data_IF_668459242943
#
_entry.id   IF_668459242943
#
_cell.length_a   1.000
_cell.length_b   1.000
_cell.length_c   1.000
_cell.angle_alpha   90.00
_cell.angle_beta   90.00
_cell.angle_gamma   90.00
#
_symmetry.space_group_name_H-M   'P 1'
#
loop_
_entity.id
_entity.type
_entity.pdbx_description
1 polymer ?
#
# COMPACT_ATOMS: atom_id res chain seq x y z
N UNK A 1 24.67 -39.39 45.59
CA UNK A 1 23.48 -38.80 46.49
C UNK A 1 23.30 -37.27 46.75
N UNK A 2 22.10 -37.16 46.18
CA UNK A 2 21.26 -37.53 45.75
C UNK A 2 20.55 -36.46 44.53
N UNK A 3 19.69 -37.37 43.24
CA UNK A 3 18.99 -36.44 42.83
C UNK A 3 17.74 -36.06 42.77
N UNK A 4 17.63 -34.55 42.35
CA UNK A 4 16.42 -34.14 42.12
C UNK A 4 16.12 -33.45 40.75
N UNK A 5 15.37 -33.88 40.29
CA UNK A 5 14.65 -34.15 38.85
C UNK A 5 13.61 -33.21 38.71
N UNK A 6 13.85 -31.88 38.16
CA UNK A 6 12.94 -31.19 37.82
C UNK A 6 11.30 -31.77 36.79
N UNK A 7 10.28 -31.72 37.42
CA UNK A 7 8.91 -31.87 36.47
C UNK A 7 9.05 -30.88 35.32
N UNK A 8 8.27 -31.40 34.21
CA UNK A 8 7.69 -30.90 33.20
C UNK A 8 6.53 -29.85 33.07
N UNK A 9 6.44 -28.65 33.27
CA UNK A 9 5.18 -27.90 33.31
C UNK A 9 4.66 -27.07 32.24
N UNK A 10 4.19 -27.94 30.70
CA UNK A 10 3.36 -27.35 30.58
C UNK A 10 3.53 -25.76 29.81
N UNK A 11 4.27 -25.22 28.63
CA UNK A 11 3.24 -24.11 28.11
C UNK A 11 1.97 -24.29 27.68
N UNK A 12 1.12 -23.54 28.26
CA UNK A 12 -0.21 -22.93 27.73
C UNK A 12 0.05 -21.84 26.91
N UNK A 13 0.14 -22.48 25.16
CA UNK A 13 0.16 -21.31 23.99
C UNK A 13 -1.38 -20.41 24.40
N UNK A 14 -0.76 -19.31 25.16
CA UNK A 14 -1.41 -17.91 25.04
C UNK A 14 -1.50 -17.60 23.75
N UNK A 15 -2.70 -17.77 22.92
CA UNK A 15 -3.44 -17.28 21.53
C UNK A 15 -3.40 -15.72 22.01
N UNK A 16 -2.77 -14.74 21.52
CA UNK A 16 -2.47 -13.84 21.62
C UNK A 16 -3.50 -12.81 20.41
N UNK A 17 -4.86 -13.03 21.60
CA UNK A 17 -6.04 -12.42 21.07
C UNK A 17 -5.70 -10.50 21.15
N UNK A 18 -5.26 -9.86 20.44
CA UNK A 18 -5.15 -8.34 20.81
C UNK A 18 -4.33 -7.62 19.49
N UNK A 19 -4.59 -6.66 18.84
CA UNK A 19 -4.12 -5.90 18.05
C UNK A 19 -2.74 -5.58 19.00
N UNK A 20 -2.03 -5.30 17.75
CA UNK A 20 -0.25 -5.38 18.56
C UNK A 20 0.27 -4.26 18.80
N UNK A 21 0.88 -3.84 19.40
CA UNK A 21 1.44 -2.56 19.99
C UNK A 21 1.66 -2.03 18.45
N UNK A 22 1.67 -0.89 18.31
CA UNK A 22 2.27 0.02 17.05
C UNK A 22 4.17 0.16 17.02
N UNK A 23 4.19 0.07 18.85
CA UNK A 23 6.03 0.01 18.58
C UNK A 23 6.37 -0.83 18.54
N UNK A 24 8.17 -0.93 18.03
CA UNK A 24 8.82 -2.13 17.73
C UNK A 24 9.48 -2.01 19.28
N UNK A 25 9.29 -3.19 19.85
CA UNK A 25 10.04 -3.72 21.10
C UNK A 25 11.39 -4.16 21.08
N UNK A 26 12.29 -3.30 21.69
CA UNK A 26 13.88 -3.02 22.07
C UNK A 26 13.79 -4.52 22.81
N UNK A 27 13.51 -4.92 23.33
CA UNK A 27 13.41 -6.61 23.72
C UNK A 27 13.31 -7.24 23.44
N UNK A 28 12.34 -7.45 22.17
CA UNK A 28 12.29 -8.41 21.32
C UNK A 28 13.17 -8.23 19.84
N UNK A 29 14.33 -9.01 19.87
CA UNK A 29 15.41 -8.94 19.08
C UNK A 29 14.52 -9.30 17.46
N UNK A 30 14.67 -8.77 16.27
CA UNK A 30 14.18 -9.40 14.91
C UNK A 30 15.11 -10.94 14.72
N UNK A 31 14.02 -11.63 14.24
CA UNK A 31 14.16 -13.06 14.42
C UNK A 31 13.93 -13.19 12.71
N UNK A 32 15.31 -14.37 12.08
CA UNK A 32 15.24 -14.54 10.75
C UNK A 32 14.40 -15.53 10.65
N UNK A 33 13.65 -16.75 11.63
CA UNK A 33 12.49 -17.06 11.50
C UNK A 33 11.40 -16.88 11.58
N UNK A 34 11.16 -15.93 12.48
CA UNK A 34 10.08 -15.64 12.12
C UNK A 34 9.68 -14.21 10.75
N UNK A 35 11.01 -13.44 10.73
CA UNK A 35 10.73 -13.43 9.02
C UNK A 35 10.32 -13.95 8.12
N UNK A 36 10.90 -15.47 8.31
CA UNK A 36 11.02 -16.43 7.22
C UNK A 36 9.14 -16.60 7.38
N UNK A 37 8.68 -17.37 8.53
CA UNK A 37 7.24 -17.55 8.64
C UNK A 37 6.40 -16.69 7.73
N UNK A 38 7.00 -15.35 8.31
CA UNK A 38 6.32 -13.76 8.12
C UNK A 38 6.01 -13.55 6.50
N UNK A 39 6.75 -14.46 5.62
CA UNK A 39 7.30 -14.11 4.17
C UNK A 39 6.75 -15.64 3.35
N UNK A 40 6.66 -17.01 4.17
CA UNK A 40 6.06 -17.99 3.20
C UNK A 40 5.18 -18.70 3.81
N UNK A 41 4.56 -18.35 5.25
CA UNK A 41 3.35 -18.74 5.93
C UNK A 41 2.26 -17.66 5.29
N UNK A 42 1.35 -18.29 5.03
CA UNK A 42 0.23 -17.27 4.87
C UNK A 42 -0.61 -17.52 5.78
N UNK A 43 -0.99 -16.62 6.54
CA UNK A 43 -2.42 -16.23 7.54
C UNK A 43 -3.63 -15.77 7.02
N UNK A 44 -4.70 -16.50 6.83
CA UNK A 44 -5.71 -16.08 6.07
C UNK A 44 -6.50 -15.67 7.39
N UNK A 45 -5.85 -14.47 7.33
CA UNK A 45 -6.81 -13.43 7.87
C UNK A 45 -8.16 -12.84 7.09
N UNK A 46 -9.38 -13.18 7.35
CA UNK A 46 -10.62 -12.65 6.94
C UNK A 46 -10.66 -11.56 6.74
N UNK A 47 -11.32 -10.71 5.50
CA UNK A 47 -10.97 -9.29 5.24
C UNK A 47 -12.66 -9.09 4.57
N UNK A 48 -13.44 -9.28 5.77
CA UNK A 48 -15.08 -9.38 4.93
C UNK A 48 -15.39 -8.36 4.59
N UNK A 49 -15.29 -6.90 4.25
CA UNK A 49 -15.32 -6.09 3.28
C UNK A 49 -15.01 -6.40 2.28
N UNK A 50 -13.85 -7.04 1.43
CA UNK A 50 -13.09 -7.29 0.40
C UNK A 50 -14.01 -8.27 -0.69
N UNK A 51 -14.36 -7.87 -1.68
CA UNK A 51 -15.27 -8.00 -3.04
C UNK A 51 -14.45 -10.12 -3.01
N UNK A 52 -13.10 -10.02 -3.08
CA UNK A 52 -12.13 -11.13 -3.43
C UNK A 52 -11.23 -11.16 -2.69
N UNK A 53 -10.32 -11.65 -1.94
CA UNK A 53 -8.54 -11.89 -2.01
C UNK A 53 -8.05 -12.83 -3.58
N UNK A 54 -6.91 -12.00 -3.96
CA UNK A 54 -6.25 -12.92 -5.03
C UNK A 54 -5.05 -12.56 -4.50
N UNK A 55 -4.13 -13.69 -4.37
CA UNK A 55 -2.55 -13.80 -4.26
C UNK A 55 -2.26 -13.09 -2.44
N UNK A 56 -3.32 -13.36 -1.60
CA UNK A 56 -3.39 -12.41 -0.15
C UNK A 56 -3.61 -11.07 -0.49
N UNK A 57 -4.16 -10.28 -1.21
CA UNK A 57 -4.03 -9.29 -1.21
C UNK A 57 -5.90 -8.96 -1.39
N UNK A 58 -6.42 -8.04 -0.40
CA UNK A 58 -8.09 -7.99 -0.71
C UNK A 58 -8.16 -7.29 -1.65
N UNK A 59 -9.19 -7.32 -2.37
CA UNK A 59 -9.77 -6.72 -3.31
C UNK A 59 -11.12 -6.05 -3.49
N UNK A 60 -11.15 -4.49 -3.29
CA UNK A 60 -12.67 -4.21 -3.33
C UNK A 60 -13.14 -4.03 -3.85
N UNK A 61 -14.38 -3.46 -4.19
CA UNK A 61 -15.87 -2.95 -4.77
C UNK A 61 -16.61 -2.13 -4.10
N UNK A 62 -15.55 -0.79 -3.82
CA UNK A 62 -16.49 0.57 -2.86
C UNK A 62 -17.90 1.21 -3.82
N UNK A 63 -18.34 0.83 -3.27
CA UNK A 63 -20.05 1.64 -3.35
C UNK A 63 -19.65 3.19 -3.53
N UNK A 64 -20.44 3.87 -4.34
CA UNK A 64 -20.56 5.82 -3.41
C UNK A 64 -20.11 5.75 -2.44
N UNK A 65 -19.04 6.75 -2.15
CA UNK A 65 -18.82 7.25 -0.82
C UNK A 65 -20.08 8.31 0.56
N UNK A 66 -20.86 8.91 -0.58
CA UNK A 66 -22.19 9.56 -0.25
C UNK A 66 -23.24 8.28 0.23
N UNK A 67 -23.10 7.36 -0.09
CA UNK A 67 -24.18 6.05 -0.12
C UNK A 67 -23.70 5.63 1.23
N UNK A 68 -22.62 5.42 1.95
CA UNK A 68 -21.96 4.97 2.88
C UNK A 68 -22.55 5.72 4.48
N UNK A 69 -23.06 5.08 5.40
CA UNK A 69 -23.31 5.45 6.51
C UNK A 69 -21.76 5.40 7.28
N UNK A 70 -21.98 6.74 8.20
CA UNK A 70 -20.86 6.80 8.93
C UNK A 70 -20.05 5.61 10.23
N UNK A 71 -21.20 4.44 10.26
CA UNK A 71 -20.54 3.31 10.96
C UNK A 71 -19.99 2.55 9.89
N UNK A 72 -20.50 2.42 8.67
CA UNK A 72 -20.08 1.71 7.31
C UNK A 72 -18.68 2.09 7.46
N UNK A 73 -18.63 3.66 7.15
CA UNK A 73 -17.10 3.64 7.03
C UNK A 73 -15.96 3.72 8.12
N UNK A 74 -16.40 3.67 9.64
CA UNK A 74 -15.59 3.37 10.23
C UNK A 74 -15.05 2.14 10.51
N UNK A 75 -15.59 1.27 9.92
CA UNK A 75 -15.83 -0.16 9.54
C UNK A 75 -15.27 -0.44 8.60
N UNK A 76 -14.78 0.06 7.52
CA UNK A 76 -13.92 -0.28 6.43
C UNK A 76 -12.70 0.66 6.31
N UNK A 77 -12.49 1.61 7.42
CA UNK A 77 -11.50 2.12 8.07
C UNK A 77 -10.64 1.45 8.97
N UNK A 78 -11.44 0.74 9.45
CA UNK A 78 -10.38 -0.15 10.81
C UNK A 78 -10.03 -1.45 9.97
N UNK A 79 -10.63 -2.07 9.17
CA UNK A 79 -10.76 -2.75 8.39
C UNK A 79 -9.37 -2.78 7.29
N UNK A 80 -9.08 -1.58 6.54
CA UNK A 80 -7.70 -1.13 6.12
C UNK A 80 -7.22 -0.71 6.88
N UNK A 81 -7.06 0.01 8.32
CA UNK A 81 -6.27 0.05 9.38
C UNK A 81 -5.41 -1.14 9.59
N UNK A 82 -5.93 -1.98 9.72
CA UNK A 82 -5.69 -3.87 10.01
C UNK A 82 -5.03 -4.00 8.68
N UNK A 83 -5.06 -3.48 7.16
CA UNK A 83 -4.61 -4.58 6.33
C UNK A 83 -2.73 -4.06 6.28
N UNK A 84 -3.16 -2.62 6.53
CA UNK A 84 -1.49 -1.69 6.38
C UNK A 84 -0.88 -1.52 7.61
N UNK A 85 -1.21 -2.21 8.66
CA UNK A 85 -0.39 -1.91 9.72
C UNK A 85 0.30 -3.56 10.41
N UNK A 86 -1.16 -4.38 10.42
CA UNK A 86 -0.81 -5.61 10.71
C UNK A 86 -1.21 -7.40 9.68
N UNK A 87 -1.46 -6.76 8.64
CA UNK A 87 -2.17 -7.43 7.62
C UNK A 87 -0.94 -7.26 6.37
N UNK A 88 -1.92 -7.72 5.10
CA UNK A 88 -1.02 -7.75 4.00
C UNK A 88 -0.22 -6.49 3.05
N UNK A 89 -0.88 -5.62 4.02
CA UNK A 89 -0.15 -4.40 3.81
C UNK A 89 -0.22 -3.28 2.47
N UNK A 90 -1.06 -3.91 1.66
CA UNK A 90 -1.29 -4.06 0.34
C UNK A 90 -2.73 -4.17 0.19
N UNK A 91 -3.69 -3.29 -0.23
CA UNK A 91 -5.22 -4.04 -1.08
C UNK A 91 -5.09 -3.19 -2.57
N UNK A 92 -6.50 -3.80 -3.11
CA UNK A 92 -6.91 -2.98 -4.51
C UNK A 92 -8.12 -2.13 -4.21
N UNK A 93 -8.57 -1.23 -4.61
CA UNK A 93 -9.64 -0.40 -4.30
C UNK A 93 -10.06 -0.44 -6.03
N UNK A 94 -10.47 -1.27 -6.65
CA UNK A 94 -10.99 -1.35 -8.13
C UNK A 94 -12.17 -0.16 -8.69
N UNK A 95 -12.08 -0.33 -9.65
CA UNK A 95 -12.94 1.13 -10.29
C UNK A 95 -13.00 2.23 -9.19
N UNK A 96 -12.17 3.05 -8.21
CA UNK A 96 -12.12 4.06 -7.56
C UNK A 96 -12.21 5.26 -8.45
N UNK A 97 -11.74 5.53 -9.41
CA UNK A 97 -12.05 6.26 -11.16
C UNK A 97 -12.70 5.34 -12.19
N UNK A 98 -13.73 6.29 -12.13
CA UNK A 98 -15.07 5.44 -13.48
C UNK A 98 -14.46 6.07 -14.72
N UNK A 99 -13.99 7.12 -14.61
CA UNK A 99 -13.42 8.03 -16.17
C UNK A 99 -11.93 7.78 -16.16
N UNK A 100 -11.47 7.17 -16.97
CA UNK A 100 -10.18 6.95 -16.83
C UNK A 100 -9.79 8.19 -17.82
N UNK A 101 -10.32 8.61 -18.88
CA UNK A 101 -9.95 9.72 -19.69
C UNK A 101 -9.08 11.04 -19.56
N UNK A 102 -9.65 11.26 -18.51
CA UNK A 102 -8.75 12.07 -17.33
C UNK A 102 -7.11 11.47 -17.50
N UNK A 103 -7.46 10.59 -16.78
CA UNK A 103 -5.92 9.90 -16.36
C UNK A 103 -5.10 9.90 -18.22
N UNK A 104 -5.19 9.51 -19.11
CA UNK A 104 -4.95 9.53 -20.26
C UNK A 104 -4.70 10.81 -20.72
N UNK A 105 -5.08 11.62 -20.64
CA UNK A 105 -5.21 13.16 -20.90
C UNK A 105 -3.66 13.37 -20.24
N UNK A 106 -3.99 12.84 -18.87
CA UNK A 106 -2.60 13.93 -17.96
C UNK A 106 -1.51 13.00 -18.46
N UNK A 107 -1.37 11.91 -18.98
CA UNK A 107 -0.57 11.08 -19.25
C UNK A 107 0.10 11.08 -20.59
N UNK A 108 -0.46 11.79 -21.75
CA UNK A 108 -0.15 12.70 -22.91
C UNK A 108 0.67 13.55 -22.16
N UNK A 109 0.08 14.86 -21.08
CA UNK A 109 0.78 15.88 -21.02
C UNK A 109 2.36 15.38 -20.53
N UNK A 110 2.74 14.22 -19.52
CA UNK A 110 3.64 14.00 -19.03
C UNK A 110 4.54 13.75 -20.45
N UNK A 111 4.08 12.35 -20.95
CA UNK A 111 4.35 12.03 -22.07
C UNK A 111 5.58 13.05 -23.04
N UNK A 112 5.26 14.36 -23.57
CA UNK A 112 5.52 14.97 -24.08
C UNK A 112 6.39 16.15 -22.92
N UNK A 113 6.02 16.14 -21.97
CA UNK A 113 7.28 16.55 -21.02
C UNK A 113 8.17 15.86 -20.87
N UNK A 114 8.00 14.42 -20.73
CA UNK A 114 9.54 13.72 -20.71
C UNK A 114 9.83 13.48 -22.19
N UNK A 115 9.30 13.68 -23.38
CA UNK A 115 10.07 13.74 -24.39
C UNK A 115 10.77 14.95 -24.60
N UNK A 116 10.36 16.12 -24.65
CA UNK A 116 10.94 17.59 -24.40
C UNK A 116 12.71 17.30 -23.83
N UNK A 117 12.23 16.97 -22.41
CA UNK A 117 13.45 17.46 -21.42
C UNK A 117 14.27 16.08 -21.30
N UNK A 118 14.23 14.85 -22.53
CA UNK A 118 15.11 13.89 -23.00
C UNK A 118 15.53 14.58 -23.97
N UNK A 119 15.26 15.30 -25.37
CA UNK A 119 16.08 16.22 -26.02
C UNK A 119 16.73 17.52 -25.76
N UNK A 120 16.39 18.07 -24.88
CA UNK A 120 16.87 19.15 -23.63
C UNK A 120 18.00 18.73 -22.93
N UNK A 121 18.67 17.71 -22.62
CA UNK A 121 19.48 17.36 -21.87
C UNK A 121 19.77 15.81 -22.00
N UNK A 122 20.97 15.55 -22.26
CA UNK A 122 22.11 14.39 -22.21
C UNK A 122 21.57 13.73 -20.78
N UNK A 123 20.68 12.81 -20.32
CA UNK A 123 20.60 11.79 -19.40
C UNK A 123 20.79 12.66 -17.95
N UNK A 124 19.76 12.67 -17.49
CA UNK A 124 19.17 12.82 -15.96
C UNK A 124 18.35 11.64 -15.51
N UNK A 125 18.41 10.40 -15.57
CA UNK A 125 17.93 9.18 -15.05
C UNK A 125 17.53 9.75 -13.30
N UNK A 126 16.72 9.09 -12.72
CA UNK A 126 16.19 8.40 -11.77
C UNK A 126 17.92 8.15 -10.61
N UNK A 127 17.51 8.30 -9.56
CA UNK A 127 18.55 8.09 -8.39
C UNK A 127 18.90 6.67 -8.22
N UNK A 128 17.88 5.60 -8.66
CA UNK A 128 17.54 4.46 -8.30
C UNK A 128 17.97 3.32 -9.30
N UNK A 129 18.21 3.81 -10.65
CA UNK A 129 18.20 2.55 -11.66
C UNK A 129 19.45 3.28 -12.35
N UNK A 130 20.14 2.75 -13.62
CA UNK A 130 20.51 3.02 -14.32
C UNK A 130 20.29 4.17 -15.55
N UNK A 131 21.06 4.81 -16.30
CA UNK A 131 20.37 5.78 -16.52
C UNK A 131 19.58 5.41 -17.74
N UNK A 132 18.80 5.69 -18.19
CA UNK A 132 17.53 5.59 -18.88
C UNK A 132 16.39 4.43 -18.41
N UNK A 133 16.16 3.75 -17.35
CA UNK A 133 15.69 2.78 -17.14
C UNK A 133 14.58 3.65 -16.82
N UNK A 134 14.55 4.47 -16.46
CA UNK A 134 13.46 5.05 -15.66
C UNK A 134 13.27 7.09 -16.12
N UNK A 135 11.85 6.94 -16.17
CA UNK A 135 12.18 8.70 -16.30
C UNK A 135 11.79 9.44 -15.04
N UNK A 136 12.34 10.57 -14.98
CA UNK A 136 12.03 11.44 -14.07
C UNK A 136 11.45 13.01 -14.46
N UNK A 137 10.19 13.45 -13.99
CA UNK A 137 10.41 15.42 -14.02
C UNK A 137 10.46 15.77 -13.37
N UNK A 138 10.56 16.81 -12.88
CA UNK A 138 11.43 17.58 -11.94
C UNK A 138 10.09 18.99 -12.04
N UNK A 139 9.88 19.40 -10.52
CA UNK A 139 8.55 19.82 -11.09
C UNK A 139 7.35 19.43 -11.69
N UNK A 140 7.46 18.38 -11.47
CA UNK A 140 5.94 17.94 -12.38
C UNK A 140 4.97 18.68 -12.26
N UNK A 141 4.29 19.28 -11.01
CA UNK A 141 2.86 19.87 -10.73
C UNK A 141 2.98 21.23 -11.53
N UNK A 142 4.20 21.97 -11.86
CA UNK A 142 4.49 22.95 -12.26
C UNK A 142 4.21 23.01 -13.66
N UNK A 143 5.06 22.06 -14.21
CA UNK A 143 5.15 21.63 -15.84
C UNK A 143 3.94 21.04 -16.16
N UNK A 144 3.29 20.38 -15.19
CA UNK A 144 1.78 19.87 -16.26
C UNK A 144 0.56 21.31 -15.99
N UNK A 145 0.98 22.14 -15.07
CA UNK A 145 0.11 23.31 -14.96
C UNK A 145 0.46 24.37 -15.99
N UNK A 146 1.72 24.40 -16.47
CA UNK A 146 2.44 25.31 -17.28
C UNK A 146 1.86 24.70 -18.74
N UNK A 147 1.88 23.28 -19.51
CA UNK A 147 1.69 22.99 -20.50
C UNK A 147 0.31 22.97 -20.55
N UNK A 148 -0.64 22.26 -19.70
CA UNK A 148 -2.04 22.11 -20.21
C UNK A 148 -2.51 22.79 -18.73
N UNK A 149 -3.03 23.95 -18.29
CA UNK A 149 -4.09 23.94 -17.20
C UNK A 149 -5.14 23.78 -16.72
N UNK A 150 -5.45 22.97 -17.91
CA UNK A 150 -6.97 22.97 -17.93
C UNK A 150 -7.06 21.26 -17.59
N UNK A 151 -6.13 20.29 -17.95
CA UNK A 151 -6.23 19.07 -17.55
C UNK A 151 -5.83 19.20 -16.34
N UNK A 152 -4.93 20.37 -15.90
CA UNK A 152 -4.11 19.94 -14.53
C UNK A 152 -5.48 20.18 -13.41
N UNK A 153 -6.29 21.46 -14.03
CA UNK A 153 -7.35 21.62 -12.89
C UNK A 153 -8.24 20.65 -12.72
N UNK A 154 -8.18 20.28 -13.79
CA UNK A 154 -9.29 19.02 -13.77
C UNK A 154 -8.72 17.71 -12.79
N UNK A 155 -7.51 17.15 -12.94
CA UNK A 155 -6.73 16.30 -12.58
C UNK A 155 -6.64 16.36 -10.93
N UNK A 156 -6.10 17.42 -10.57
CA UNK A 156 -5.80 17.96 -9.15
C UNK A 156 -7.17 18.26 -8.40
N UNK A 157 -8.55 18.48 -9.02
CA UNK A 157 -9.67 18.42 -8.22
C UNK A 157 -10.59 17.93 -7.99
N UNK A 158 -9.69 16.72 -8.13
CA UNK A 158 -10.41 15.16 -7.80
C UNK A 158 -10.80 15.16 -6.23
N UNK A 159 -11.97 15.58 -5.68
CA UNK A 159 -11.75 15.32 -4.02
C UNK A 159 -11.80 13.86 -3.51
#
# INVERSE_FOLDING_TARGET
>A
MNNYSTPNGVNHGLQESGIQPRLYSINNLPSLEDFKKLTTESSSIDHPLASTIESHVPIYHLPNYSSLSPEQLATLQDEWYHILLSGPGVFVAKSLYKDTSQIDDVNKVYSSIIAEEKQASSQRGGHFAGAGANDRIWNSLSKHCLLDAASFIKYYSNP
#
